data_IF_580680861238
#
_entry.id   IF_580680861238
#
_cell.length_a   1.000
_cell.length_b   1.000
_cell.length_c   1.000
_cell.angle_alpha   90.00
_cell.angle_beta   90.00
_cell.angle_gamma   90.00
#
_symmetry.space_group_name_H-M   'P 1'
#
loop_
_entity.id
_entity.type
_entity.pdbx_description
1 polymer ?
#
# COMPACT_ATOMS: atom_id res chain seq x y z
N UNK A 1 -16.33 -5.17 26.21
CA UNK A 1 -15.55 -4.17 27.12
C UNK A 1 -14.37 -3.99 26.18
N UNK A 2 -14.66 -2.81 25.96
CA UNK A 2 -13.20 -2.25 25.01
C UNK A 2 -12.00 -1.89 25.90
N UNK A 3 -11.05 -2.61 26.40
CA UNK A 3 -10.58 -2.21 27.42
C UNK A 3 -9.05 -0.68 26.65
N UNK A 4 -10.11 0.50 26.98
CA UNK A 4 -8.61 1.54 26.27
C UNK A 4 -7.52 1.91 27.01
N UNK A 5 -6.29 0.71 26.89
CA UNK A 5 -5.57 1.24 27.63
C UNK A 5 -4.66 2.41 27.08
N UNK A 6 -5.11 3.41 27.73
CA UNK A 6 -4.21 5.06 26.78
C UNK A 6 -2.58 4.43 27.15
N UNK A 7 -1.95 4.24 26.20
CA UNK A 7 -0.76 4.08 26.24
C UNK A 7 0.49 5.81 26.19
N UNK A 8 1.09 5.95 27.28
CA UNK A 8 1.45 7.17 27.50
C UNK A 8 3.26 7.21 27.38
N UNK A 9 3.19 8.17 25.92
CA UNK A 9 4.74 8.38 25.31
C UNK A 9 5.60 9.78 26.05
N UNK A 10 7.08 8.73 26.95
CA UNK A 10 7.48 9.54 27.28
C UNK A 10 7.94 10.89 26.26
N UNK A 11 7.91 11.85 26.81
CA UNK A 11 8.52 13.40 25.59
C UNK A 11 10.15 12.27 25.48
N UNK A 12 10.32 13.25 24.16
CA UNK A 12 11.58 12.75 23.48
C UNK A 12 11.45 11.51 22.80
N UNK A 13 10.59 10.68 23.05
CA UNK A 13 10.68 9.17 22.38
C UNK A 13 10.16 9.42 21.07
N UNK A 14 11.25 9.17 20.05
CA UNK A 14 11.10 8.31 18.42
C UNK A 14 9.82 7.24 18.10
N UNK A 15 8.81 7.90 17.54
CA UNK A 15 7.89 6.99 16.89
C UNK A 15 8.39 6.88 15.38
N UNK A 16 8.27 5.15 15.57
CA UNK A 16 8.52 4.52 13.74
C UNK A 16 7.13 4.23 13.75
N UNK A 17 6.56 4.75 12.58
CA UNK A 17 5.64 3.43 11.63
C UNK A 17 6.34 2.87 11.03
N UNK A 18 6.22 1.33 10.70
CA UNK A 18 6.78 0.21 10.17
C UNK A 18 6.20 0.19 8.62
N UNK A 19 5.96 1.23 7.88
CA UNK A 19 5.36 1.35 6.46
C UNK A 19 5.05 0.05 5.55
N UNK A 20 7.00 -0.11 5.55
CA UNK A 20 7.21 -1.52 4.79
C UNK A 20 6.82 -2.76 5.49
N UNK A 21 6.43 -2.73 6.37
CA UNK A 21 6.11 -4.17 7.12
C UNK A 21 3.74 -3.89 6.76
N UNK A 22 3.82 -2.86 7.05
CA UNK A 22 2.03 -2.53 6.81
C UNK A 22 2.03 -2.29 5.00
N UNK A 23 3.14 -2.27 4.26
CA UNK A 23 2.92 -2.69 2.80
C UNK A 23 2.93 -4.00 2.49
N UNK A 24 3.05 -4.72 2.95
CA UNK A 24 3.51 -6.25 3.07
C UNK A 24 3.00 -7.12 4.05
N UNK A 25 1.82 -6.46 5.08
CA UNK A 25 1.02 -7.01 5.80
C UNK A 25 0.07 -8.58 5.04
N UNK A 26 -0.09 -9.39 4.91
CA UNK A 26 -0.96 -10.30 5.46
C UNK A 26 -2.47 -9.80 5.60
N UNK A 27 -2.70 -8.75 6.98
CA UNK A 27 -3.88 -9.22 7.12
C UNK A 27 -4.55 -7.59 6.45
N UNK A 28 -3.93 -7.09 5.52
CA UNK A 28 -4.59 -5.84 4.66
C UNK A 28 -4.30 -6.68 3.36
N UNK A 29 -3.16 -7.32 3.01
CA UNK A 29 -3.03 -7.59 1.40
C UNK A 29 -2.94 -8.85 1.39
N UNK A 30 -3.78 -9.68 0.56
CA UNK A 30 -3.69 -10.51 -0.04
C UNK A 30 -2.65 -10.75 -0.60
N UNK A 31 -1.92 -12.29 -0.24
CA UNK A 31 -0.45 -12.82 -1.16
C UNK A 31 0.18 -11.57 -1.39
N UNK A 32 0.95 -10.60 -0.16
CA UNK A 32 2.00 -8.79 -0.68
C UNK A 32 3.19 -9.63 -0.84
N UNK A 33 3.43 -11.01 -1.17
CA UNK A 33 4.78 -11.06 -1.97
C UNK A 33 4.60 -11.11 -3.66
N UNK A 34 3.54 -10.81 -4.01
CA UNK A 34 3.49 -10.81 -5.42
C UNK A 34 3.17 -9.65 -6.40
N UNK A 35 3.57 -9.27 -7.30
CA UNK A 35 3.47 -7.38 -7.78
C UNK A 35 2.20 -8.01 -8.90
N UNK A 36 0.91 -7.43 -8.09
CA UNK A 36 -0.07 -7.63 -8.74
C UNK A 36 -0.88 -6.38 -8.73
N UNK A 37 -0.43 -5.19 -10.01
CA UNK A 37 -1.10 -3.93 -10.03
C UNK A 37 -2.17 -3.80 -10.11
N UNK A 38 -2.85 -4.61 -10.58
CA UNK A 38 -4.37 -4.81 -10.80
C UNK A 38 -5.39 -4.40 -9.26
N UNK A 39 -5.15 -5.02 -8.06
CA UNK A 39 -4.98 -4.75 -6.84
C UNK A 39 -5.47 -3.13 -6.44
N UNK A 40 -5.09 -2.23 -7.47
CA UNK A 40 -5.32 -1.10 -6.78
C UNK A 40 -6.43 -0.57 -7.86
N UNK A 41 -6.74 -0.79 -8.93
CA UNK A 41 -8.11 -0.86 -9.54
C UNK A 41 -9.08 -0.78 -8.64
N UNK A 42 -9.99 0.75 -9.25
CA UNK A 42 -10.94 1.32 -8.41
C UNK A 42 -12.50 0.41 -7.72
N UNK A 43 -12.62 -0.42 -8.86
CA UNK A 43 -13.74 -1.73 -8.75
C UNK A 43 -13.25 -2.90 -7.83
N UNK A 44 -12.10 -3.21 -7.15
CA UNK A 44 -11.42 -4.05 -6.72
C UNK A 44 -11.79 -3.70 -5.25
N UNK A 45 -11.33 -2.13 -4.66
CA UNK A 45 -11.70 -1.47 -3.56
C UNK A 45 -13.22 -1.91 -2.77
N UNK A 46 -14.09 -2.16 -3.94
CA UNK A 46 -15.54 -2.13 -3.60
C UNK A 46 -15.82 -3.43 -2.92
N UNK A 47 -15.45 -4.83 -3.76
CA UNK A 47 -15.22 -6.25 -3.28
C UNK A 47 -14.42 -6.68 -2.28
N UNK A 48 -13.70 -5.79 -1.61
CA UNK A 48 -12.87 -6.06 -0.44
C UNK A 48 -13.60 -5.73 0.84
N UNK A 49 -14.38 -4.61 0.43
CA UNK A 49 -15.71 -4.10 1.34
C UNK A 49 -16.87 -5.43 1.95
N UNK A 50 -17.50 -6.28 0.89
CA UNK A 50 -17.97 -7.14 1.05
C UNK A 50 -17.77 -8.28 1.66
N UNK A 51 -16.16 -8.60 1.83
CA UNK A 51 -15.96 -10.16 2.13
C UNK A 51 -15.75 -9.65 3.83
N UNK A 52 -15.54 -8.54 4.36
CA UNK A 52 -15.44 -8.14 5.46
C UNK A 52 -16.68 -8.01 6.79
N UNK A 53 -17.91 -8.13 5.52
CA UNK A 53 -19.45 -7.80 5.53
C UNK A 53 -19.97 -8.73 6.76
N UNK A 54 -19.36 -9.98 6.37
CA UNK A 54 -19.80 -11.26 7.01
C UNK A 54 -19.31 -11.67 8.56
N UNK A 55 -18.28 -11.14 8.61
CA UNK A 55 -17.14 -12.06 9.75
C UNK A 55 -17.07 -11.06 11.15
N UNK A 56 -17.68 -9.94 10.54
CA UNK A 56 -16.90 -8.59 12.30
C UNK A 56 -17.85 -7.46 12.50
N UNK A 57 -19.06 -7.05 11.73
CA UNK A 57 -20.44 -6.48 12.36
C UNK A 57 -19.99 -5.75 13.21
N UNK A 58 -19.07 -4.84 12.36
CA UNK A 58 -18.45 -3.51 12.70
C UNK A 58 -18.07 -2.68 11.26
N UNK A 59 -19.10 -1.32 11.39
CA UNK A 59 -19.01 -0.65 10.30
C UNK A 59 -18.31 0.45 10.64
N UNK A 60 -16.61 -0.01 10.35
CA UNK A 60 -15.48 1.23 10.55
C UNK A 60 -15.85 0.93 8.79
N UNK A 61 -15.90 2.74 8.62
CA UNK A 61 -15.94 3.39 7.47
C UNK A 61 -14.22 3.09 6.91
N UNK A 62 -14.20 2.01 6.29
CA UNK A 62 -12.81 1.45 5.07
C UNK A 62 -12.58 2.19 3.77
N UNK A 63 -13.04 3.43 3.56
CA UNK A 63 -12.33 4.53 3.05
C UNK A 63 -10.60 4.58 3.63
N UNK A 64 -11.22 5.01 4.75
CA UNK A 64 -9.79 5.70 5.75
C UNK A 64 -8.81 4.65 6.35
N UNK A 65 -8.81 3.09 5.58
CA UNK A 65 -8.17 1.99 6.18
C UNK A 65 -7.34 1.47 5.39
N UNK A 66 -7.58 1.65 4.03
CA UNK A 66 -6.63 1.84 2.75
C UNK A 66 -5.32 3.03 2.81
N UNK A 67 -5.74 3.92 3.37
CA UNK A 67 -5.53 5.26 3.01
C UNK A 67 -4.39 4.94 4.05
N UNK A 68 -4.57 4.78 5.43
CA UNK A 68 -3.14 4.52 6.34
C UNK A 68 -2.45 3.33 5.69
N UNK A 69 -2.82 2.28 5.39
CA UNK A 69 -1.79 1.26 4.92
C UNK A 69 -0.69 1.33 3.87
N UNK A 70 -1.79 1.90 3.02
CA UNK A 70 -0.64 2.39 1.57
C UNK A 70 -0.06 3.68 1.78
N UNK A 71 1.61 4.21 2.62
CA UNK A 71 1.59 5.57 2.40
C UNK A 71 3.06 5.39 2.03
N UNK A 72 3.11 5.28 0.76
CA UNK A 72 4.66 5.08 0.00
C UNK A 72 5.15 6.36 0.23
N UNK A 73 4.28 8.01 0.23
CA UNK A 73 4.77 8.96 0.14
C UNK A 73 4.46 9.72 2.32
N UNK A 74 4.00 9.00 2.79
CA UNK A 74 3.96 9.48 4.10
C UNK A 74 2.30 9.94 4.16
N UNK A 75 1.75 10.37 5.29
CA UNK A 75 0.62 11.29 5.65
C UNK A 75 0.91 12.49 6.21
N UNK A 76 0.01 13.39 6.84
CA UNK A 76 0.04 14.11 7.07
C UNK A 76 0.51 15.60 6.87
N UNK A 77 1.55 16.72 8.19
CA UNK A 77 1.95 17.77 7.56
C UNK A 77 3.49 17.61 7.61
N UNK A 78 3.77 16.33 7.69
CA UNK A 78 5.57 15.82 7.48
C UNK A 78 4.95 15.00 5.80
N UNK A 79 4.42 15.00 5.49
CA UNK A 79 4.29 14.12 4.05
C UNK A 79 5.45 14.43 3.48
N UNK A 80 5.67 13.50 2.60
CA UNK A 80 6.53 13.89 1.02
C UNK A 80 6.18 15.01 -0.12
N UNK A 81 6.68 16.19 0.27
CA UNK A 81 6.54 17.45 -0.69
C UNK A 81 6.87 17.05 -2.14
N UNK A 82 7.61 16.20 -2.20
CA UNK A 82 7.93 15.50 -3.67
C UNK A 82 6.59 14.24 -3.81
N UNK A 83 5.83 14.30 -3.48
CA UNK A 83 4.59 13.15 -3.83
C UNK A 83 4.17 13.35 -5.26
N UNK A 84 3.40 14.59 -5.61
CA UNK A 84 3.05 15.01 -6.74
C UNK A 84 4.18 15.16 -8.22
N UNK A 85 5.18 15.32 -7.66
CA UNK A 85 6.12 15.65 -8.69
C UNK A 85 6.55 13.84 -9.04
N UNK A 86 7.27 13.30 -7.89
CA UNK A 86 7.78 11.86 -8.69
C UNK A 86 6.00 11.11 -9.17
N UNK A 87 5.42 11.34 -8.44
CA UNK A 87 4.34 10.54 -9.29
C UNK A 87 3.85 10.83 -10.78
N UNK A 88 4.53 12.45 -11.07
CA UNK A 88 4.27 12.25 -12.37
C UNK A 88 6.00 12.05 -13.42
N UNK A 89 6.71 12.37 -12.64
CA UNK A 89 7.82 11.57 -13.22
C UNK A 89 7.96 10.35 -13.79
N UNK A 90 7.98 9.47 -12.59
CA UNK A 90 7.63 8.64 -12.87
C UNK A 90 6.57 7.65 -13.79
N UNK A 91 5.12 8.79 -14.16
CA UNK A 91 4.50 8.25 -15.57
C UNK A 91 5.28 8.48 -16.79
N UNK A 92 5.27 9.43 -16.63
CA UNK A 92 6.33 10.24 -17.56
C UNK A 92 7.46 9.35 -18.50
N UNK A 93 8.41 8.85 -17.20
CA UNK A 93 9.47 7.58 -17.28
C UNK A 93 9.02 6.39 -17.75
N UNK A 94 8.09 5.70 -17.12
CA UNK A 94 7.18 4.70 -17.67
C UNK A 94 6.88 4.77 -19.04
N UNK A 95 5.60 5.81 -19.55
CA UNK A 95 5.59 5.98 -20.68
C UNK A 95 6.12 6.12 -21.79
N UNK A 96 7.65 6.41 -21.20
CA UNK A 96 8.29 6.59 -21.98
C UNK A 96 9.06 5.43 -22.48
N UNK A 97 9.97 4.60 -21.37
CA UNK A 97 9.92 3.40 -21.23
C UNK A 97 9.22 2.33 -22.51
N UNK A 98 7.68 2.15 -21.92
CA UNK A 98 6.82 1.25 -22.88
C UNK A 98 6.75 1.58 -24.11
N UNK A 99 6.53 2.69 -24.83
CA UNK A 99 6.35 3.54 -25.99
C UNK A 99 7.42 3.38 -26.69
N UNK A 100 9.01 3.07 -26.58
CA UNK A 100 9.80 2.98 -27.08
C UNK A 100 10.87 1.89 -27.20
N UNK A 101 10.58 1.31 -25.77
CA UNK A 101 11.29 -0.16 -26.00
C UNK A 101 10.35 -1.66 -25.71
N UNK A 102 10.50 -3.10 -25.58
CA UNK A 102 10.09 -3.92 -25.72
C UNK A 102 10.45 -4.46 -24.62
N UNK A 103 10.34 -4.95 -23.54
CA UNK A 103 11.06 -5.52 -22.35
C UNK A 103 10.70 -6.92 -22.56
N UNK A 104 11.98 -7.88 -22.67
CA UNK A 104 11.81 -9.61 -22.41
C UNK A 104 12.63 -9.84 -21.58
N UNK A 105 12.52 -11.19 -20.66
CA UNK A 105 13.03 -11.79 -20.10
C UNK A 105 14.58 -12.45 -20.31
N UNK A 106 15.30 -12.02 -19.92
CA UNK A 106 16.84 -13.05 -20.54
C UNK A 106 16.27 -14.08 -20.65
N UNK A 107 16.83 -15.37 -21.15
CA UNK A 107 16.24 -16.78 -20.72
C UNK A 107 17.41 -17.19 -19.49
N UNK A 108 18.34 -16.41 -19.40
CA UNK A 108 18.93 -17.18 -18.20
C UNK A 108 19.07 -16.78 -16.74
N UNK A 109 17.97 -15.64 -16.71
CA UNK A 109 17.32 -15.06 -15.57
C UNK A 109 16.14 -15.91 -14.59
N UNK A 110 17.02 -16.30 -13.59
CA UNK A 110 15.83 -17.11 -13.04
C UNK A 110 14.28 -16.54 -12.64
N UNK A 111 13.50 -17.47 -12.73
CA UNK A 111 11.56 -16.95 -12.39
C UNK A 111 12.01 -16.84 -11.20
N UNK A 112 11.44 -15.80 -10.31
CA UNK A 112 11.11 -15.52 -8.86
C UNK A 112 9.18 -15.81 -9.23
N UNK A 113 8.88 -16.47 -8.53
CA UNK A 113 7.53 -16.67 -8.46
C UNK A 113 6.92 -15.91 -7.90
N UNK A 114 7.35 -14.57 -7.48
CA UNK A 114 6.56 -13.45 -7.01
C UNK A 114 6.43 -12.51 -8.19
N UNK A 115 6.83 -11.95 -9.54
CA UNK A 115 6.88 -11.83 -10.67
C UNK A 115 5.87 -12.66 -12.13
#
# INVERSE_FOLDING_TARGET
MYYTSVLLLPGGCGILIPIQMLHRSVEHWEQPEFFRPERFESSICIYWMSCVFIMTGLVLMRSHVILCVIMPFGAGPRNCVGMRFALMETKMCLMTLLRKYKFEREPDTQATDHF
#
